data_IF_179886885649
#
_entry.id   IF_179886885649
#
_cell.length_a   1.000
_cell.length_b   1.000
_cell.length_c   1.000
_cell.angle_alpha   90.00
_cell.angle_beta   90.00
_cell.angle_gamma   90.00
#
_symmetry.space_group_name_H-M   'P 1'
#
loop_
_entity.id
_entity.type
_entity.pdbx_description
1 polymer ?
#
# COMPACT_ATOMS: atom_id res chain seq x y z
N UNK A 1 -20.18 13.75 -7.95
CA UNK A 1 -19.34 14.39 -7.52
C UNK A 1 -19.65 14.86 -5.73
N UNK A 2 -20.53 15.65 -5.64
CA UNK A 2 -20.77 16.27 -4.40
C UNK A 2 -21.38 14.89 -3.27
N UNK A 3 -22.49 13.97 -3.78
CA UNK A 3 -22.39 12.56 -3.08
C UNK A 3 -21.71 11.86 -2.62
N UNK A 4 -20.28 11.85 -2.73
CA UNK A 4 -19.35 10.65 -2.68
C UNK A 4 -18.57 11.73 -1.19
N UNK A 5 -18.48 13.49 -0.96
CA UNK A 5 -18.22 14.30 -0.58
C UNK A 5 -19.09 14.08 1.02
N UNK A 6 -20.34 13.93 0.82
CA UNK A 6 -21.58 14.24 1.52
C UNK A 6 -21.40 12.99 2.27
N UNK A 7 -21.39 11.21 1.76
CA UNK A 7 -21.59 10.57 2.16
C UNK A 7 -20.41 9.72 3.39
N UNK A 8 -18.94 10.16 3.09
CA UNK A 8 -18.10 10.65 4.07
C UNK A 8 -17.92 11.29 4.94
N UNK A 9 -18.63 12.70 4.84
CA UNK A 9 -18.92 13.27 6.12
C UNK A 9 -18.48 14.66 5.73
N UNK A 10 -18.59 15.08 4.59
CA UNK A 10 -18.09 16.47 3.96
C UNK A 10 -17.32 17.01 4.55
N UNK A 11 -15.76 16.58 4.25
CA UNK A 11 -14.73 17.45 5.17
C UNK A 11 -14.27 18.45 4.24
N UNK A 12 -14.20 19.46 4.46
CA UNK A 12 -13.70 20.96 4.45
C UNK A 12 -12.49 20.90 3.24
N UNK A 13 -12.72 20.61 1.93
CA UNK A 13 -11.91 20.33 0.77
C UNK A 13 -12.38 20.87 -0.59
N UNK A 14 -10.85 21.29 -1.34
CA UNK A 14 -11.54 21.63 -2.47
C UNK A 14 -10.95 20.77 -3.81
N UNK A 15 -12.19 20.89 -4.99
CA UNK A 15 -11.76 19.93 -5.94
C UNK A 15 -10.90 20.37 -7.68
N UNK A 16 -9.92 20.40 -7.99
CA UNK A 16 -9.25 20.41 -9.28
C UNK A 16 -9.61 19.06 -10.00
N UNK A 17 -10.30 19.50 -11.01
CA UNK A 17 -9.89 18.31 -12.75
C UNK A 17 -9.49 19.41 -13.34
N UNK A 18 -8.19 18.28 -13.83
CA UNK A 18 -7.10 18.72 -14.97
C UNK A 18 -6.84 17.74 -15.85
N UNK A 19 -6.95 18.00 -16.87
CA UNK A 19 -5.91 17.10 -18.32
C UNK A 19 -4.75 16.85 -18.15
N UNK A 20 -4.14 18.19 -17.38
CA UNK A 20 -3.04 17.89 -16.96
C UNK A 20 -2.02 17.63 -15.69
N UNK A 21 -2.45 16.16 -15.22
CA UNK A 21 -2.41 16.35 -13.61
C UNK A 21 -1.12 15.85 -12.90
N UNK A 22 -0.45 15.30 -13.94
CA UNK A 22 1.35 15.64 -13.19
C UNK A 22 1.45 16.68 -12.77
N UNK A 23 1.78 17.55 -13.98
CA UNK A 23 2.05 18.83 -13.75
C UNK A 23 1.57 20.33 -12.81
N UNK A 24 -0.08 19.32 -12.29
CA UNK A 24 -1.07 20.38 -11.60
C UNK A 24 -0.38 19.72 -10.12
N UNK A 25 0.16 18.62 -9.90
CA UNK A 25 0.36 17.48 -8.66
C UNK A 25 1.86 18.38 -8.47
N UNK A 26 2.71 18.12 -9.28
CA UNK A 26 4.14 18.68 -8.93
C UNK A 26 4.37 20.62 -8.64
N UNK A 27 3.28 20.92 -8.95
CA UNK A 27 3.62 22.81 -8.84
C UNK A 27 2.69 23.17 -7.52
N UNK A 28 1.55 22.31 -7.03
CA UNK A 28 0.70 22.51 -6.27
C UNK A 28 1.28 21.93 -4.85
N UNK A 29 2.39 20.68 -4.78
CA UNK A 29 3.35 20.34 -4.14
C UNK A 29 5.24 20.12 -4.53
N UNK A 30 5.29 21.33 -3.87
CA UNK A 30 6.87 21.88 -4.54
C UNK A 30 7.97 20.85 -3.70
N UNK A 31 7.57 20.19 -2.75
CA UNK A 31 8.36 19.08 -1.93
C UNK A 31 8.87 17.75 -2.63
N UNK A 32 7.74 17.83 -3.73
CA UNK A 32 7.85 16.50 -4.52
C UNK A 32 8.01 16.59 -6.37
N UNK A 33 8.92 16.94 -6.03
CA UNK A 33 9.16 17.60 -8.15
C UNK A 33 8.99 16.62 -8.79
N UNK A 34 9.20 15.43 -9.02
CA UNK A 34 9.11 14.14 -9.57
C UNK A 34 8.02 13.56 -9.44
N UNK A 35 6.65 13.70 -9.57
CA UNK A 35 5.75 12.88 -9.10
C UNK A 35 5.21 11.88 -10.30
N UNK A 36 5.35 10.59 -9.30
CA UNK A 36 5.18 9.86 -10.70
C UNK A 36 3.40 9.23 -10.77
N UNK A 37 2.94 9.87 -11.95
CA UNK A 37 0.98 9.22 -11.94
C UNK A 37 1.30 7.82 -12.54
N UNK A 38 2.09 6.96 -13.01
CA UNK A 38 1.97 5.34 -13.23
C UNK A 38 2.25 4.44 -11.83
N UNK A 39 0.99 3.69 -11.67
CA UNK A 39 0.69 2.61 -10.73
C UNK A 39 0.75 1.34 -11.69
N UNK A 40 2.25 0.62 -11.53
CA UNK A 40 1.85 -0.64 -12.23
C UNK A 40 1.37 -0.68 -13.86
N UNK A 41 0.16 -1.36 -14.34
CA UNK A 41 -0.32 -1.11 -15.38
C UNK A 41 -1.76 0.42 -15.22
N UNK A 42 -1.51 0.56 -13.99
CA UNK A 42 -2.76 1.70 -13.76
C UNK A 42 -1.97 3.14 -13.82
N UNK A 43 -3.14 4.38 -13.90
CA UNK A 43 -2.65 5.69 -13.57
C UNK A 43 -3.68 6.08 -12.48
N UNK A 44 -2.84 7.30 -11.56
CA UNK A 44 -3.55 7.75 -10.56
C UNK A 44 -5.09 8.68 -10.95
N UNK A 45 -5.87 8.37 -10.53
CA UNK A 45 -6.95 9.05 -10.66
C UNK A 45 -7.41 10.49 -10.15
N UNK A 46 -7.09 10.21 -8.91
CA UNK A 46 -6.86 11.26 -7.99
C UNK A 46 -6.03 11.57 -6.87
N UNK A 47 -5.50 12.72 -6.36
CA UNK A 47 -4.45 12.56 -5.33
C UNK A 47 -4.86 13.73 -4.44
N UNK A 48 -5.24 13.36 -3.29
CA UNK A 48 -5.21 14.21 -2.04
C UNK A 48 -3.64 15.06 -1.97
N UNK A 49 -4.15 16.60 -1.94
CA UNK A 49 -3.08 17.25 -1.05
C UNK A 49 -3.08 18.41 -0.10
N UNK A 50 -2.45 18.15 0.84
CA UNK A 50 -2.40 19.02 1.93
C UNK A 50 -1.39 20.61 1.74
N UNK A 51 -2.64 21.60 1.78
CA UNK A 51 -1.82 22.61 1.32
C UNK A 51 -1.29 23.53 3.17
N UNK A 52 -0.48 24.17 2.97
CA UNK A 52 -0.32 24.86 4.46
C UNK A 52 -1.36 26.12 4.26
N UNK A 53 -1.94 26.66 4.93
CA UNK A 53 -3.04 27.34 5.56
C UNK A 53 -4.08 27.38 4.78
N UNK A 54 -4.35 25.96 3.69
CA UNK A 54 -5.71 25.78 3.07
C UNK A 54 -6.49 24.51 3.18
N UNK A 55 -7.60 24.57 2.87
CA UNK A 55 -8.47 23.71 2.61
C UNK A 55 -7.70 21.95 2.32
N UNK A 56 -7.63 20.92 2.34
CA UNK A 56 -7.35 20.06 1.37
C UNK A 56 -7.78 19.97 -0.09
N UNK A 57 -6.75 19.66 -0.93
CA UNK A 57 -6.99 19.72 -2.24
C UNK A 57 -7.44 18.53 -3.06
N UNK A 58 -8.35 17.94 -3.95
CA UNK A 58 -8.59 16.94 -4.01
C UNK A 58 -7.99 17.14 -6.01
N UNK A 59 -6.76 16.71 -6.33
CA UNK A 59 -6.60 16.61 -7.91
C UNK A 59 -7.34 15.46 -8.33
N UNK A 60 -7.94 15.78 -9.21
CA UNK A 60 -8.80 14.77 -10.24
C UNK A 60 -7.50 14.61 -11.62
N UNK A 61 -7.29 13.47 -11.69
CA UNK A 61 -6.88 13.27 -13.37
C UNK A 61 -8.13 13.04 -14.32
N UNK A 62 -8.55 14.20 -14.90
CA UNK A 62 -9.60 14.20 -15.77
C UNK A 62 -9.69 13.13 -16.90
N UNK A 63 -8.65 12.87 -17.91
CA UNK A 63 -8.44 12.34 -18.37
C UNK A 63 -8.41 10.56 -18.03
N UNK A 64 -7.83 10.34 -16.99
CA UNK A 64 -8.32 8.71 -16.35
C UNK A 64 -9.41 8.42 -15.73
N UNK A 65 -10.59 9.75 -15.27
CA UNK A 65 -11.99 9.46 -15.05
C UNK A 65 -12.85 9.54 -16.32
N UNK A 66 -12.40 9.86 -16.96
CA UNK A 66 -13.36 10.63 -18.67
C UNK A 66 -14.59 9.12 -18.79
N UNK A 67 -13.78 8.17 -18.68
CA UNK A 67 -14.63 7.30 -19.34
C UNK A 67 -15.16 6.30 -18.35
N UNK A 68 -15.10 6.83 -16.83
CA UNK A 68 -15.53 6.02 -15.84
C UNK A 68 -16.88 6.02 -15.48
N UNK A 69 -17.90 5.57 -14.97
CA UNK A 69 -19.29 5.45 -14.20
C UNK A 69 -19.43 6.81 -13.39
N UNK A 70 -20.36 6.69 -12.82
CA UNK A 70 -21.28 7.99 -11.92
C UNK A 70 -20.59 7.60 -10.77
N UNK A 71 -21.19 6.41 -10.43
CA UNK A 71 -20.82 5.57 -9.27
C UNK A 71 -19.13 5.70 -8.64
N UNK A 72 -18.36 5.35 -10.00
CA UNK A 72 -16.93 4.67 -9.40
C UNK A 72 -16.52 6.14 -9.46
N UNK A 73 -16.67 7.38 -9.99
CA UNK A 73 -15.95 8.76 -9.71
C UNK A 73 -16.98 9.13 -8.56
N UNK A 74 -18.06 8.84 -7.94
CA UNK A 74 -18.47 8.78 -6.21
C UNK A 74 -17.34 8.02 -5.63
N UNK A 75 -17.18 7.16 -5.55
CA UNK A 75 -16.19 6.28 -4.43
C UNK A 75 -15.06 6.62 -4.93
N UNK A 76 -14.30 7.15 -5.90
CA UNK A 76 -12.99 7.83 -5.90
C UNK A 76 -12.87 8.81 -5.27
N UNK A 77 -14.04 9.81 -4.77
CA UNK A 77 -14.47 10.95 -4.26
C UNK A 77 -14.81 11.18 -2.40
N UNK A 78 -15.55 9.86 -2.62
CA UNK A 78 -15.52 9.70 -1.30
C UNK A 78 -14.63 9.11 -0.66
N UNK A 79 -13.29 8.41 -1.53
CA UNK A 79 -12.01 8.18 -1.06
C UNK A 79 -10.73 9.13 -0.79
N UNK A 80 -10.85 10.11 -1.40
CA UNK A 80 -9.70 10.93 -1.68
C UNK A 80 -10.89 11.96 -0.16
N UNK A 81 -11.77 12.00 -0.11
CA UNK A 81 -12.58 12.44 0.75
C UNK A 81 -12.16 11.83 2.15
N UNK A 82 -11.69 11.01 2.84
CA UNK A 82 -11.61 10.22 3.44
C UNK A 82 -10.10 10.82 4.20
N UNK A 83 -9.15 10.59 2.93
CA UNK A 83 -8.01 11.38 3.66
C UNK A 83 -7.91 12.68 4.16
N UNK A 84 -8.94 13.47 3.27
CA UNK A 84 -9.02 14.55 3.80
C UNK A 84 -9.49 14.74 5.42
N UNK A 85 -10.07 13.53 5.61
CA UNK A 85 -11.29 13.31 7.02
C UNK A 85 -10.37 13.20 7.79
N UNK A 86 -9.52 12.17 7.81
CA UNK A 86 -8.13 11.48 8.37
C UNK A 86 -7.17 12.84 8.86
N UNK A 87 -7.13 13.98 7.94
CA UNK A 87 -6.31 14.76 7.99
C UNK A 87 -6.70 15.81 9.34
N UNK A 88 -8.07 16.01 8.98
CA UNK A 88 -9.02 17.11 9.89
C UNK A 88 -8.94 16.73 11.34
N UNK A 89 -8.85 15.47 11.36
CA UNK A 89 -9.31 14.27 12.99
C UNK A 89 -7.65 14.26 13.36
N UNK A 90 -6.57 14.72 12.91
CA UNK A 90 -5.41 13.92 13.11
C UNK A 90 -5.05 12.86 12.95
N UNK A 91 -6.00 12.20 12.28
CA UNK A 91 -5.77 10.43 12.18
C UNK A 91 -4.43 10.55 10.96
N UNK A 92 -4.22 11.45 9.75
CA UNK A 92 -3.82 11.21 8.96
C UNK A 92 -2.04 11.17 9.85
N UNK A 93 -0.92 10.13 9.80
CA UNK A 93 0.19 10.35 10.11
C UNK A 93 1.14 11.01 9.59
N UNK A 94 2.32 11.96 9.63
CA UNK A 94 3.43 12.37 8.86
C UNK A 94 4.24 11.39 8.71
N UNK A 95 3.75 11.55 7.31
CA UNK A 95 5.12 10.12 6.51
C UNK A 95 6.39 11.09 7.05
N UNK A 96 7.40 9.64 7.60
CA UNK A 96 8.74 10.02 7.93
C UNK A 96 9.06 10.78 6.69
N UNK A 97 10.27 12.03 6.49
CA UNK A 97 11.02 11.70 4.93
C UNK A 97 11.43 10.59 4.29
N UNK A 98 10.90 10.05 3.56
CA UNK A 98 11.31 9.04 2.76
C UNK A 98 12.91 8.66 2.46
N UNK A 99 13.74 9.80 2.22
CA UNK A 99 15.38 9.93 1.59
C UNK A 99 15.96 10.43 2.69
N UNK A 100 15.63 11.15 3.72
CA UNK A 100 17.15 11.61 4.93
C UNK A 100 17.50 10.53 5.66
N UNK A 101 18.94 10.32 5.15
CA UNK A 101 19.69 9.94 6.12
C UNK A 101 19.07 8.45 6.70
N UNK A 102 18.19 7.78 7.02
CA UNK A 102 17.83 6.70 7.66
C UNK A 102 17.52 5.37 6.93
N UNK A 103 18.22 4.36 7.26
CA UNK A 103 18.26 3.14 6.95
C UNK A 103 16.44 2.91 6.46
N UNK A 104 16.65 2.07 4.76
CA UNK A 104 15.42 2.12 4.46
C UNK A 104 14.18 1.27 5.20
N UNK A 105 14.80 0.27 6.22
CA UNK A 105 14.32 -0.49 6.85
C UNK A 105 13.50 0.19 8.10
N UNK A 106 13.91 1.50 8.61
CA UNK A 106 14.11 2.14 9.29
C UNK A 106 12.64 3.49 8.84
N UNK A 107 12.80 4.21 7.74
CA UNK A 107 11.86 4.65 6.94
C UNK A 107 10.65 4.17 5.95
N UNK A 108 11.18 3.24 5.30
CA UNK A 108 10.14 2.25 4.31
C UNK A 108 9.10 1.08 5.42
N UNK A 109 9.52 0.51 6.09
CA UNK A 109 8.51 0.07 6.51
C UNK A 109 7.47 0.89 7.94
N UNK A 110 8.13 2.04 8.46
CA UNK A 110 7.01 2.79 8.87
C UNK A 110 6.22 3.51 8.30
N UNK A 111 6.68 3.83 7.25
CA UNK A 111 5.81 4.88 5.97
C UNK A 111 4.69 3.84 5.69
N UNK A 112 4.95 2.27 5.24
CA UNK A 112 4.18 1.39 4.71
C UNK A 112 3.22 1.20 5.37
N UNK A 113 3.61 0.95 6.52
CA UNK A 113 2.76 0.88 7.79
C UNK A 113 1.48 1.88 8.06
N UNK A 114 2.23 3.39 8.15
CA UNK A 114 1.29 4.30 8.03
C UNK A 114 0.25 4.46 6.71
N UNK A 115 0.96 4.41 5.58
CA UNK A 115 -0.34 4.43 4.40
C UNK A 115 -1.49 3.00 3.86
N UNK A 116 -0.64 1.75 4.60
CA UNK A 116 -1.78 0.91 4.97
C UNK A 116 -2.48 0.95 5.93
N UNK A 117 -2.38 1.59 6.84
CA UNK A 117 -3.20 2.03 8.15
C UNK A 117 -4.23 3.21 7.40
N UNK A 118 -3.87 4.15 6.94
CA UNK A 118 -4.80 5.30 6.06
C UNK A 118 -5.80 4.53 5.44
N UNK A 119 -5.32 3.43 4.41
CA UNK A 119 -6.26 3.14 3.27
C UNK A 119 -7.26 2.24 3.94
N UNK A 120 -6.55 1.46 4.70
CA UNK A 120 -7.40 0.43 5.55
C UNK A 120 -8.97 1.61 6.50
N UNK A 121 -8.59 2.22 6.89
CA UNK A 121 -9.27 3.33 7.69
C UNK A 121 -10.42 3.49 6.55
N UNK A 122 -9.79 4.29 5.52
CA UNK A 122 -11.04 4.85 4.48
C UNK A 122 -11.58 3.53 4.25
N UNK A 123 -11.24 2.36 3.94
CA UNK A 123 -11.89 1.08 2.70
C UNK A 123 -12.84 0.98 4.04
N UNK A 124 -12.49 0.37 5.12
CA UNK A 124 -13.31 -0.02 6.11
C UNK A 124 -14.51 1.23 6.34
N UNK A 125 -14.96 2.28 6.39
CA UNK A 125 -15.52 3.61 6.29
C UNK A 125 -16.26 3.40 4.81
N UNK A 126 -15.66 3.05 4.13
CA UNK A 126 -16.55 3.16 2.75
C UNK A 126 -17.32 1.66 2.34
N UNK A 127 -16.72 0.76 3.17
CA UNK A 127 -17.60 -0.49 3.40
C UNK A 127 -18.90 -0.27 4.22
N UNK A 128 -18.83 0.39 5.30
CA UNK A 128 -19.95 0.51 5.90
C UNK A 128 -20.59 1.58 5.74
N UNK A 129 -20.40 2.44 4.48
CA UNK A 129 -21.53 3.11 3.77
C UNK A 129 -21.83 2.63 2.70
N UNK A 130 -21.87 1.03 2.23
CA UNK A 130 -22.05 0.51 2.01
C UNK A 130 -21.42 0.37 -0.31
N UNK A 131 -20.37 0.85 -0.08
CA UNK A 131 -19.66 1.41 -1.12
C UNK A 131 -18.91 -0.50 -1.84
N UNK A 132 -19.20 -0.50 -3.13
CA UNK A 132 -18.50 -1.47 -3.90
C UNK A 132 -17.13 -1.56 -3.31
N UNK A 133 -16.26 -2.77 -3.12
CA UNK A 133 -14.87 -3.34 -3.05
C UNK A 133 -13.59 -2.44 -3.98
N UNK A 134 -13.05 -2.30 -4.06
CA UNK A 134 -11.92 -1.08 -5.18
C UNK A 134 -11.58 -2.11 -5.71
N UNK A 135 -11.33 -1.47 -6.88
CA UNK A 135 -10.92 -3.13 -7.74
C UNK A 135 -9.05 -3.11 -7.82
N UNK A 136 -8.64 -2.44 -6.79
CA UNK A 136 -7.23 -2.37 -6.51
C UNK A 136 -7.14 -3.70 -5.21
N UNK A 137 -8.41 -4.27 -4.74
CA UNK A 137 -8.62 -5.22 -4.33
C UNK A 137 -9.41 -6.61 -4.66
N UNK A 138 -9.63 -6.76 -5.80
CA UNK A 138 -9.63 -7.15 -6.85
C UNK A 138 -8.73 -8.67 -7.16
N UNK A 139 -9.11 -9.98 -6.81
CA UNK A 139 -8.28 -11.19 -7.23
C UNK A 139 -7.00 -11.34 -8.14
N UNK A 140 -7.21 -10.41 -9.25
CA UNK A 140 -6.60 -10.30 -10.07
C UNK A 140 -4.99 -9.29 -9.64
N UNK A 141 -5.49 -7.98 -8.96
CA UNK A 141 -4.58 -7.41 -8.52
C UNK A 141 -4.16 -8.13 -7.38
N UNK A 142 -4.60 -8.79 -6.43
CA UNK A 142 -3.81 -9.01 -5.53
C UNK A 142 -2.89 -10.33 -6.12
N UNK A 143 -3.24 -10.82 -7.11
CA UNK A 143 -2.55 -11.67 -7.56
C UNK A 143 -1.35 -11.47 -8.55
N UNK A 144 -1.41 -10.20 -8.92
CA UNK A 144 -0.43 -9.25 -9.43
C UNK A 144 0.22 -8.54 -8.40
N UNK A 145 0.45 -8.04 -7.63
CA UNK A 145 1.06 -7.52 -6.44
C UNK A 145 1.88 -9.16 -5.98
N UNK A 146 1.38 -10.39 -5.74
CA UNK A 146 1.93 -11.33 -5.10
C UNK A 146 2.88 -12.14 -6.00
N UNK A 147 2.52 -11.52 -7.31
CA UNK A 147 3.86 -12.18 -7.99
C UNK A 147 4.89 -11.54 -8.33
N UNK A 148 4.55 -9.71 -8.22
CA UNK A 148 5.88 -9.15 -8.12
C UNK A 148 6.55 -9.55 -7.22
N UNK A 149 6.25 -9.49 -5.99
CA UNK A 149 6.63 -9.43 -4.54
C UNK A 149 7.33 -10.43 -4.58
N UNK A 150 6.94 -11.93 -5.41
CA UNK A 150 7.73 -12.96 -5.40
C UNK A 150 9.04 -13.15 -6.23
N UNK A 151 8.98 -12.62 -7.31
CA UNK A 151 9.75 -12.49 -8.05
C UNK A 151 10.87 -11.60 -7.87
N UNK A 152 10.64 -9.79 -7.02
CA UNK A 152 11.49 -9.68 -6.25
C UNK A 152 12.53 -10.22 -4.90
N UNK A 153 11.70 -10.91 -4.48
CA UNK A 153 12.29 -11.85 -3.47
C UNK A 153 13.08 -12.75 -4.15
N UNK A 154 12.83 -13.52 -5.27
CA UNK A 154 13.69 -14.22 -6.06
C UNK A 154 14.93 -13.62 -6.99
N UNK A 155 14.66 -12.55 -7.09
CA UNK A 155 15.82 -11.90 -7.98
C UNK A 155 16.88 -11.72 -6.66
N UNK A 156 16.31 -11.16 -5.78
CA UNK A 156 16.66 -10.89 -4.52
C UNK A 156 18.00 -11.93 -4.03
N UNK A 157 17.10 -13.27 -4.01
CA UNK A 157 18.28 -14.32 -3.38
C UNK A 157 18.99 -14.66 -4.30
N UNK A 158 18.83 -14.95 -5.47
CA UNK A 158 19.53 -15.55 -6.68
C UNK A 158 20.50 -14.65 -7.80
N UNK A 159 20.00 -13.61 -7.43
CA UNK A 159 20.98 -12.62 -8.29
C UNK A 159 22.60 -11.84 -7.81
N UNK A 160 23.41 -12.47 -8.56
CA UNK A 160 24.75 -12.00 -8.08
C UNK A 160 25.32 -10.24 -8.09
N UNK A 161 23.84 -9.54 -9.06
CA UNK A 161 24.16 -8.24 -9.11
C UNK A 161 23.43 -7.95 -7.65
N UNK A 162 22.46 -8.71 -7.04
CA UNK A 162 22.02 -7.80 -5.29
C UNK A 162 23.50 -8.16 -4.38
N UNK A 163 24.68 -8.55 -4.45
CA UNK A 163 25.99 -8.35 -3.81
C UNK A 163 25.28 -6.26 -3.58
N UNK A 164 24.64 -5.51 -3.80
CA UNK A 164 24.45 -4.32 -3.51
C UNK A 164 23.28 -3.91 -2.41
N UNK A 165 23.33 -4.71 -1.47
CA UNK A 165 22.36 -4.72 -0.24
C UNK A 165 21.47 -3.36 -0.07
N UNK A 166 21.63 -2.53 -0.89
CA UNK A 166 20.65 -1.16 -1.10
C UNK A 166 19.88 -1.27 -2.18
N UNK A 167 20.38 -1.55 -3.61
CA UNK A 167 19.29 -2.04 -4.59
C UNK A 167 18.62 -2.94 -4.64
N UNK A 168 18.73 -4.27 -3.59
CA UNK A 168 18.22 -5.34 -3.42
C UNK A 168 16.76 -5.06 -2.48
N UNK A 169 17.40 -4.44 -1.37
CA UNK A 169 16.59 -4.29 -0.40
C UNK A 169 15.62 -3.34 -0.56
N UNK A 170 15.81 -2.34 -1.25
CA UNK A 170 14.82 -1.31 -2.17
C UNK A 170 13.89 -1.71 -2.98
N UNK A 171 14.22 -3.18 -3.63
CA UNK A 171 13.51 -3.54 -4.31
C UNK A 171 11.95 -4.24 -4.04
N UNK A 172 12.87 -5.07 -2.90
CA UNK A 172 11.54 -6.18 -2.35
C UNK A 172 11.00 -4.93 -1.18
N UNK A 173 11.46 -3.89 -0.79
CA UNK A 173 10.65 -3.31 0.38
C UNK A 173 9.75 -2.27 -0.74
N UNK A 174 9.85 -1.81 -1.86
CA UNK A 174 9.03 -1.39 -2.79
C UNK A 174 8.05 -2.29 -2.98
N UNK A 175 8.55 -3.52 -3.81
CA UNK A 175 7.26 -4.53 -3.70
C UNK A 175 6.11 -5.21 -2.53
N UNK A 176 7.02 -4.75 -1.41
CA UNK A 176 5.95 -5.08 0.06
C UNK A 176 5.40 -4.47 0.35
N UNK A 177 5.88 -2.82 0.07
CA UNK A 177 4.93 -1.86 -0.14
C UNK A 177 3.34 -1.80 -0.54
N UNK A 178 3.99 -2.00 -1.82
CA UNK A 178 2.81 -2.04 -2.78
C UNK A 178 1.67 -3.40 -2.49
N UNK A 179 2.41 -4.09 -2.21
CA UNK A 179 1.41 -5.57 -1.57
C UNK A 179 0.47 -5.29 -0.72
N UNK A 180 1.53 -4.85 0.51
CA UNK A 180 0.44 -4.56 1.90
C UNK A 180 -0.51 -3.13 1.84
N UNK A 181 -0.55 -2.18 1.01
CA UNK A 181 -1.31 -1.39 0.31
C UNK A 181 -2.57 -1.94 -0.15
N UNK A 182 -2.09 -3.12 -1.23
CA UNK A 182 -3.16 -3.84 -1.80
C UNK A 182 -3.96 -4.26 -0.67
N UNK A 183 -3.07 -5.42 0.06
CA UNK A 183 -3.98 -5.82 1.38
C UNK A 183 -4.53 -4.96 2.41
N UNK A 184 -4.33 -3.95 2.39
CA UNK A 184 -5.59 -2.82 2.88
C UNK A 184 -7.22 -2.91 2.81
N UNK A 185 -6.90 -1.97 1.28
CA UNK A 185 -7.64 -2.23 0.54
C UNK A 185 -8.79 -3.60 0.47
N UNK A 186 -8.04 -4.69 0.65
CA UNK A 186 -8.98 -5.93 1.03
C UNK A 186 -9.22 -6.37 2.28
N UNK A 187 -8.80 -5.87 3.16
CA UNK A 187 -8.72 -5.83 4.61
C UNK A 187 -10.08 -5.10 5.03
N UNK A 188 -10.24 -3.67 4.70
CA UNK A 188 -11.46 -2.73 5.23
C UNK A 188 -12.75 -3.31 4.76
N UNK A 189 -13.27 -4.31 3.84
CA UNK A 189 -14.69 -4.45 3.43
C UNK A 189 -14.98 -5.98 4.92
N UNK A 190 -13.61 -6.60 5.29
CA UNK A 190 -13.37 -7.47 5.41
C UNK A 190 -13.73 -7.18 7.40
N UNK A 191 -12.95 -6.19 7.84
CA UNK A 191 -13.07 -6.16 8.48
C UNK A 191 -14.70 -5.18 9.34
N UNK A 192 -14.87 -4.71 8.44
CA UNK A 192 -16.28 -3.96 8.24
C UNK A 192 -17.47 -5.58 8.20
N UNK A 193 -17.01 -6.35 7.51
CA UNK A 193 -18.58 -7.55 8.05
C UNK A 193 -18.87 -7.60 6.77
N UNK A 194 -18.75 -7.01 5.23
CA UNK A 194 -19.64 -6.70 4.21
C UNK A 194 -18.99 -7.12 3.26
N UNK A 195 -17.07 -7.69 3.04
CA UNK A 195 -16.68 -8.43 2.36
C UNK A 195 -16.07 -9.79 2.62
N UNK A 196 -15.68 -10.51 2.16
CA UNK A 196 -14.92 -11.46 2.47
C UNK A 196 -13.66 -12.17 1.39
N UNK A 197 -12.66 -12.34 1.44
CA UNK A 197 -11.79 -13.44 0.59
C UNK A 197 -11.37 -14.60 0.60
N UNK A 198 -11.07 -15.42 -0.01
CA UNK A 198 -11.05 -16.86 -0.47
C UNK A 198 -9.73 -17.38 -1.17
N UNK A 199 -8.86 -17.24 -1.10
CA UNK A 199 -7.75 -17.42 -1.91
C UNK A 199 -8.40 -18.56 -3.12
N UNK A 200 -9.18 -19.08 -3.15
CA UNK A 200 -9.60 -19.82 -4.22
C UNK A 200 -10.12 -19.06 -5.34
N UNK A 201 -10.43 -17.81 -4.70
CA UNK A 201 -10.63 -16.96 -6.29
C UNK A 201 -9.30 -16.57 -7.06
N UNK A 202 -8.22 -16.72 -6.37
CA UNK A 202 -7.12 -16.91 -7.05
C UNK A 202 -6.33 -18.17 -8.13
N UNK A 203 -5.79 -17.70 -9.33
CA UNK A 203 -5.29 -19.07 -9.79
C UNK A 203 -4.39 -20.12 -9.08
N UNK A 204 -4.75 -21.29 -9.57
CA UNK A 204 -3.62 -22.30 -8.67
C UNK A 204 -2.15 -21.91 -8.49
N UNK A 205 -1.36 -20.95 -9.03
CA UNK A 205 0.20 -20.34 -8.78
C UNK A 205 -0.60 -19.33 -7.76
N UNK A 206 -1.23 -18.35 -8.15
CA UNK A 206 -1.58 -17.43 -7.05
C UNK A 206 -2.01 -17.56 -5.41
N UNK A 207 -2.92 -19.18 -5.43
CA UNK A 207 -3.22 -19.63 -4.18
C UNK A 207 -1.70 -20.62 -3.65
N UNK A 208 -1.06 -20.89 -4.41
CA UNK A 208 0.14 -21.66 -3.90
C UNK A 208 1.30 -20.77 -3.52
N UNK A 209 1.19 -19.49 -4.05
CA UNK A 209 1.98 -18.22 -3.86
C UNK A 209 1.43 -17.69 -2.08
N UNK A 210 0.33 -17.06 -2.35
CA UNK A 210 -0.43 -16.91 -1.04
C UNK A 210 -0.04 -17.79 0.15
N UNK A 211 -0.16 -18.95 -0.62
CA UNK A 211 0.30 -20.21 1.03
C UNK A 211 1.35 -19.97 1.37
N UNK A 212 2.35 -19.35 0.93
CA UNK A 212 3.74 -19.81 1.10
C UNK A 212 4.25 -18.75 1.24
N UNK A 213 3.51 -17.57 0.49
CA UNK A 213 4.41 -16.28 0.87
C UNK A 213 3.17 -15.17 2.40
N UNK A 214 2.13 -14.79 1.90
CA UNK A 214 1.33 -14.46 2.60
C UNK A 214 0.32 -15.00 3.73
N UNK A 215 0.02 -16.16 4.15
CA UNK A 215 -0.96 -16.84 4.51
C UNK A 215 -0.87 -16.75 6.03
N UNK A 216 0.23 -16.74 6.68
CA UNK A 216 0.89 -16.20 8.29
C UNK A 216 0.47 -15.13 8.54
N UNK A 217 1.48 -14.08 7.94
CA UNK A 217 0.96 -12.72 7.88
C UNK A 217 -0.11 -11.84 8.27
N UNK A 218 -0.94 -12.50 7.03
CA UNK A 218 -1.95 -11.73 6.43
C UNK A 218 -3.08 -11.98 7.76
N UNK A 219 -3.03 -13.59 8.39
CA UNK A 219 -3.46 -12.93 9.87
C UNK A 219 -3.27 -12.65 10.85
N UNK A 220 -2.53 -12.51 11.07
CA UNK A 220 -1.63 -11.60 12.02
C UNK A 220 -2.09 -10.29 11.83
N UNK A 221 -2.25 -9.49 10.63
CA UNK A 221 -2.45 -8.49 10.13
C UNK A 221 -3.94 -8.20 9.76
N UNK A 222 -4.97 -9.55 9.69
CA UNK A 222 -6.13 -8.80 10.05
C UNK A 222 -6.75 -8.85 11.33
N UNK A 223 -5.97 -9.83 12.33
CA UNK A 223 -6.23 -9.81 14.10
C UNK A 223 -5.75 -8.26 13.89
N UNK A 224 -4.55 -7.41 13.58
CA UNK A 224 -4.48 -6.08 13.96
C UNK A 224 -5.57 -4.53 13.35
N UNK A 225 -5.78 -5.35 12.27
CA UNK A 225 -6.87 -4.28 11.55
C UNK A 225 -8.07 -4.05 11.82
N UNK A 226 -8.25 -5.44 12.87
CA UNK A 226 -9.76 -5.82 13.31
C UNK A 226 -9.89 -4.66 14.52
N UNK A 227 -8.95 -3.76 15.18
CA UNK A 227 -8.32 -2.76 16.15
C UNK A 227 -8.46 -1.42 15.69
N UNK A 228 -8.43 -0.97 14.91
CA UNK A 228 -8.16 0.10 14.03
C UNK A 228 -9.52 0.91 13.51
N UNK A 229 -9.86 1.86 14.18
CA UNK A 229 -10.97 2.36 13.88
C UNK A 229 -11.08 2.87 12.09
N UNK A 230 -12.37 2.51 11.54
CA UNK A 230 -12.56 3.65 10.81
C UNK A 230 -12.34 4.94 10.38
N UNK A 231 -12.27 5.44 9.17
CA UNK A 231 -12.02 7.08 9.23
C UNK A 231 -13.58 7.55 9.66
N UNK A 232 -13.12 8.60 9.82
CA UNK A 232 -14.09 9.71 10.71
C UNK A 232 -14.38 9.24 12.00
N UNK A 233 -14.06 8.36 12.86
CA UNK A 233 -13.71 7.90 14.33
C UNK A 233 -12.40 8.30 14.86
N UNK A 234 -12.21 8.88 16.14
CA UNK A 234 -11.38 9.27 16.83
C UNK A 234 -10.36 8.36 16.81
N UNK A 235 -9.17 8.43 16.86
CA UNK A 235 -7.83 7.70 17.03
C UNK A 235 -6.29 8.09 17.40
N UNK A 236 -6.69 7.99 18.89
CA UNK A 236 -4.95 8.25 19.80
C UNK A 236 -4.17 8.42 18.71
N UNK A 237 -3.05 9.22 18.77
CA UNK A 237 -1.92 9.67 18.93
C UNK A 237 -1.14 8.09 19.43
N UNK A 238 -1.32 8.01 20.66
CA UNK A 238 -0.44 7.02 21.31
C UNK A 238 -0.51 5.35 20.66
N UNK A 239 -2.45 5.36 20.28
CA UNK A 239 -2.88 3.94 19.66
C UNK A 239 -2.29 3.86 18.59
N UNK A 240 -2.66 5.09 17.52
CA UNK A 240 -2.22 5.27 15.94
C UNK A 240 -0.42 4.91 15.97
N UNK A 241 0.09 4.88 17.04
CA UNK A 241 1.69 4.78 17.24
C UNK A 241 1.93 3.33 17.31
N UNK A 242 1.60 2.78 18.20
CA UNK A 242 1.25 1.24 18.64
C UNK A 242 0.92 0.60 17.74
N UNK A 243 0.14 0.87 17.27
CA UNK A 243 -0.59 0.25 15.88
C UNK A 243 0.27 0.16 14.68
N UNK A 244 1.30 0.80 14.51
CA UNK A 244 2.03 1.25 13.16
C UNK A 244 3.36 0.55 13.57
N UNK A 245 3.80 0.31 14.78
CA UNK A 245 4.71 -0.41 15.44
C UNK A 245 4.37 -2.41 15.27
N UNK A 246 3.22 -2.17 15.57
CA UNK A 246 2.79 -3.77 15.20
C UNK A 246 2.80 -4.16 13.80
N UNK A 247 2.08 -3.34 12.98
CA UNK A 247 2.29 -3.32 11.48
C UNK A 247 3.44 -3.65 10.91
N UNK A 248 4.49 -2.92 11.84
CA UNK A 248 6.10 -3.38 10.89
C UNK A 248 6.29 -3.81 11.90
N UNK A 249 6.24 -4.59 13.03
CA UNK A 249 6.46 -5.92 13.15
C UNK A 249 6.06 -6.79 12.54
N UNK A 250 4.72 -7.02 12.12
CA UNK A 250 3.88 -8.02 10.77
C UNK A 250 4.87 -7.98 9.66
N UNK A 251 5.37 -7.09 8.65
CA UNK A 251 5.70 -6.94 7.66
C UNK A 251 7.35 -7.40 8.21
N UNK A 252 8.56 -7.09 8.93
CA UNK A 252 9.42 -7.57 9.48
C UNK A 252 9.18 -9.38 9.80
N UNK A 253 8.29 -9.68 10.43
CA UNK A 253 8.23 -10.91 10.34
C UNK A 253 7.82 -11.78 9.39
N UNK A 254 7.55 -11.41 8.42
CA UNK A 254 7.13 -11.77 6.77
C UNK A 254 8.58 -11.58 6.22
N UNK A 255 9.06 -10.96 6.32
CA UNK A 255 10.66 -10.79 5.70
C UNK A 255 11.50 -11.90 6.41
N UNK A 256 11.67 -12.10 7.28
CA UNK A 256 12.05 -13.13 7.99
C UNK A 256 11.66 -14.52 7.34
N UNK A 257 10.73 -14.81 7.81
CA UNK A 257 9.81 -16.09 7.22
C UNK A 257 10.06 -16.23 5.59
N UNK A 258 10.51 -15.46 4.81
CA UNK A 258 10.73 -15.44 3.24
C UNK A 258 12.12 -15.68 3.13
N UNK A 259 13.39 -15.18 4.62
CA UNK A 259 14.71 -15.46 4.30
C UNK A 259 15.30 -14.36 4.25
N UNK A 260 14.45 -12.96 4.88
CA UNK A 260 15.52 -11.76 4.90
C UNK A 260 15.06 -11.40 6.43
N UNK A 261 16.92 -11.06 6.89
CA UNK A 261 16.46 -9.90 8.60
C UNK A 261 17.04 -8.51 7.89
N UNK A 262 16.30 -7.68 8.51
CA UNK A 262 16.60 -6.19 8.39
C UNK A 262 17.29 -6.09 10.12
N UNK A 263 18.56 -6.03 10.35
CA UNK A 263 19.03 -5.62 11.30
C UNK A 263 19.70 -4.18 11.00
N UNK A 264 20.54 -3.58 12.08
CA UNK A 264 20.57 -2.25 11.99
C UNK A 264 20.19 -1.40 13.35
N UNK A 265 20.77 -0.16 13.87
CA UNK A 265 20.52 0.83 14.45
C UNK A 265 19.03 1.48 14.24
N UNK A 266 18.85 1.89 15.58
CA UNK A 266 17.35 2.22 15.50
C UNK A 266 17.53 3.68 15.83
N UNK A 267 18.85 4.68 15.20
CA UNK A 267 19.45 6.08 15.29
C UNK A 267 19.98 6.64 13.41
N UNK A 268 19.55 7.66 13.46
CA UNK A 268 19.75 8.06 11.98
C UNK A 268 21.56 8.02 12.14
N UNK A 269 21.93 7.15 11.45
CA UNK A 269 23.57 7.41 11.17
C UNK A 269 23.92 6.08 11.75
N UNK A 270 22.88 5.19 11.86
CA UNK A 270 23.33 3.91 12.94
C UNK A 270 23.81 3.12 10.97
N UNK A 271 24.69 2.14 11.28
CA UNK A 271 24.93 1.33 10.24
C UNK A 271 23.22 0.25 9.87
N UNK A 272 22.99 -0.27 8.83
CA UNK A 272 22.02 -1.21 8.76
C UNK A 272 22.68 -2.55 8.03
N UNK A 273 21.81 -3.60 8.03
CA UNK A 273 21.69 -4.75 7.39
C UNK A 273 20.80 -5.29 6.87
N UNK A 274 20.95 -6.25 6.00
CA UNK A 274 19.69 -6.89 4.90
C UNK A 274 20.39 -7.96 4.66
N UNK A 275 20.17 -9.43 5.59
CA UNK A 275 20.48 -10.30 5.63
C UNK A 275 19.89 -11.46 5.12
N UNK A 276 20.33 -11.97 3.62
CA UNK A 276 19.56 -13.21 3.04
C UNK A 276 19.70 -14.53 3.47
N UNK A 277 18.98 -15.53 3.94
CA UNK A 277 19.53 -16.85 4.36
C UNK A 277 18.51 -17.65 2.94
N UNK A 278 19.36 -18.81 2.70
CA UNK A 278 18.57 -19.84 1.73
C UNK A 278 19.38 -20.00 0.57
N UNK A 279 19.64 -20.97 0.07
CA UNK A 279 19.87 -21.50 -1.36
C UNK A 279 19.88 -22.88 -0.95
N UNK A 280 18.81 -23.39 -1.42
CA UNK A 280 18.25 -24.72 -1.64
C UNK A 280 17.46 -25.21 -2.80
N UNK A 281 17.11 -26.31 -2.99
CA UNK A 281 16.94 -27.22 -3.86
C UNK A 281 15.37 -26.29 -4.21
N UNK A 282 14.77 -26.09 -3.23
CA UNK A 282 13.09 -25.52 -2.76
C UNK A 282 13.19 -24.19 -3.36
N UNK A 283 14.11 -23.25 -3.38
CA UNK A 283 14.09 -22.44 -3.24
C UNK A 283 14.67 -22.18 -4.88
N UNK A 284 15.41 -23.20 -5.72
CA UNK A 284 15.63 -23.06 -7.15
C UNK A 284 14.22 -23.56 -7.66
N UNK A 285 13.84 -24.81 -7.79
CA UNK A 285 12.52 -25.11 -7.91
C UNK A 285 11.62 -24.02 -8.31
N UNK A 286 11.41 -23.10 -7.02
CA UNK A 286 10.56 -21.82 -6.90
C UNK A 286 11.17 -21.07 -7.99
N UNK A 287 12.19 -20.55 -8.01
CA UNK A 287 12.66 -19.94 -9.10
C UNK A 287 12.01 -19.96 -10.94
N UNK A 288 12.84 -21.45 -10.83
CA UNK A 288 12.00 -21.72 -12.19
C UNK A 288 10.37 -21.69 -11.90
N UNK A 289 9.74 -21.94 -11.59
CA UNK A 289 7.79 -22.06 -11.38
C UNK A 289 7.76 -20.32 -11.86
N UNK A 290 8.63 -18.84 -10.57
CA UNK A 290 8.45 -18.04 -11.37
C UNK A 290 8.72 -17.62 -12.74
N UNK A 291 9.76 -17.84 -13.59
CA UNK A 291 10.56 -18.27 -14.61
C UNK A 291 9.02 -18.32 -15.65
N UNK A 292 8.99 -19.15 -15.51
CA UNK A 292 7.34 -20.06 -15.91
C UNK A 292 6.68 -19.59 -16.20
N UNK A 293 6.49 -19.00 -14.82
CA UNK A 293 5.07 -17.54 -15.09
C UNK A 293 5.11 -16.34 -15.63
N UNK A 294 6.26 -15.37 -15.44
CA UNK A 294 6.53 -14.39 -16.08
C UNK A 294 6.48 -14.09 -17.76
N UNK A 295 7.16 -15.68 -18.31
CA UNK A 295 7.31 -16.35 -19.67
C UNK A 295 5.44 -16.39 -20.00
N UNK A 296 4.35 -16.96 -19.36
CA UNK A 296 3.18 -16.90 -19.90
C UNK A 296 2.43 -15.45 -19.49
N UNK A 297 3.20 -14.87 -19.32
CA UNK A 297 2.03 -13.27 -18.71
C UNK A 297 3.25 -12.70 -20.10
N UNK A 298 4.27 -13.05 -20.83
CA UNK A 298 4.82 -11.88 -21.69
C UNK A 298 5.87 -11.19 -21.24
N UNK A 299 6.37 -11.55 -19.82
CA UNK A 299 7.31 -10.64 -18.92
C UNK A 299 8.87 -11.32 -18.90
#
# INVERSE_FOLDING_TARGET
MQRGLDAIGQPGLAVLVTADFVTAVERLNPDSPEYNAERGSGVVAAKTLYLPDAPALVVINGSAVLDRQDAEIERLLAHEGGHALLHEHGGSTPLPPLYTSYSPGLSVLPATAAVAIEELRIERRLAELGYPIAERAAPGEIEERLFELSCEIFEALYDPRSADVWTFAKAVLEALHRMTVTLSYLAGPIVAGTGQFSRSQLSNFGQQTWTEVMSRSWHDRLQLYQQIPPAGTPYGHEQASADRAEAVEVDRKLLRDLGFTIGGGTRPGDQWSFLRSGSDATLTARWQQLQAEANRRGL
#
